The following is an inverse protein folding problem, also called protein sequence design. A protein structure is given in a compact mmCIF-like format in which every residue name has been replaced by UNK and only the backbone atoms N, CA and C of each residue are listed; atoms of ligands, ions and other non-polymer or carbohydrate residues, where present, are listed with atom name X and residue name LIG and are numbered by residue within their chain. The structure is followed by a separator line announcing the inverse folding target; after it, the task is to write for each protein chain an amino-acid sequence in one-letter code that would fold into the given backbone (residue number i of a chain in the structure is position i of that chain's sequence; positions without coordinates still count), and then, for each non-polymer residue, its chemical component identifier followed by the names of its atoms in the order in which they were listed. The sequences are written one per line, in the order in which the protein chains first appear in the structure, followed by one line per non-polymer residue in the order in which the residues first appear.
data_IF_608746022162
#
_entry.id   IF_608746022162
#
_cell.length_a   1.000
_cell.length_b   1.000
_cell.length_c   1.000
_cell.angle_alpha   90.00
_cell.angle_beta   90.00
_cell.angle_gamma   90.00
#
_symmetry.space_group_name_H-M   'P 1'
#
loop_
_entity.id
_entity.type
_entity.pdbx_description
1 polymer ?
#
# COMPACT_ATOMS: atom_id res chain seq x y z
N UNK A 1 4.73 17.43 -12.40
CA UNK A 1 2.90 16.92 -12.86
C UNK A 1 2.99 15.19 -12.57
N UNK A 2 4.25 14.59 -12.92
CA UNK A 2 4.34 13.41 -12.85
C UNK A 2 4.61 12.67 -11.71
N UNK A 3 5.25 13.50 -10.96
CA UNK A 3 5.72 12.99 -9.43
C UNK A 3 4.06 12.96 -8.77
N UNK A 4 3.60 14.15 -8.80
CA UNK A 4 2.35 14.27 -8.28
C UNK A 4 1.01 13.09 -8.16
N UNK A 5 1.11 12.96 -9.63
CA UNK A 5 0.00 11.81 -9.93
C UNK A 5 0.67 10.58 -9.14
N UNK A 6 1.78 10.36 -9.17
CA UNK A 6 2.85 9.05 -8.71
C UNK A 6 1.97 8.93 -7.30
N UNK A 7 2.75 10.05 -6.58
CA UNK A 7 2.26 9.98 -5.17
C UNK A 7 0.69 10.19 -4.95
N UNK A 8 -0.34 10.63 -5.37
CA UNK A 8 -1.76 10.52 -5.16
C UNK A 8 -1.86 8.71 -5.41
N UNK A 9 -1.43 8.36 -6.51
CA UNK A 9 -1.73 6.72 -6.82
C UNK A 9 -1.21 5.93 -5.61
N UNK A 10 -0.22 6.09 -5.31
CA UNK A 10 0.33 5.64 -4.28
C UNK A 10 0.25 5.67 -2.63
N UNK A 11 -0.75 6.62 -2.41
CA UNK A 11 -1.30 7.51 -1.39
C UNK A 11 -3.16 6.68 -1.30
N UNK A 12 -3.07 6.76 -2.25
CA UNK A 12 -5.07 6.40 -2.55
C UNK A 12 -4.52 4.58 -2.09
N UNK A 13 -3.29 3.61 -3.24
CA UNK A 13 -3.03 2.76 -2.88
C UNK A 13 -3.06 2.28 -0.47
N UNK A 14 -1.87 2.97 -0.40
CA UNK A 14 -1.75 2.81 0.97
C UNK A 14 -3.05 2.58 1.82
N UNK A 15 -3.93 3.87 1.72
CA UNK A 15 -5.33 3.65 2.19
C UNK A 15 -5.92 2.76 1.66
N UNK A 16 -5.94 2.35 0.90
CA UNK A 16 -6.90 0.70 0.79
C UNK A 16 -6.11 -0.35 1.37
N UNK A 17 -4.65 -0.44 1.27
CA UNK A 17 -4.33 -1.28 1.72
C UNK A 17 -4.54 -1.59 3.29
N UNK A 18 -4.69 -0.32 4.10
CA UNK A 18 -4.82 -0.17 5.36
C UNK A 18 -6.43 -0.45 5.60
N UNK A 19 -7.06 -0.09 4.97
CA UNK A 19 -8.65 -0.44 5.03
C UNK A 19 -8.88 -1.78 4.88
N UNK A 20 -8.30 -2.70 3.88
CA UNK A 20 -8.14 -3.84 3.65
C UNK A 20 -7.77 -5.11 4.27
N UNK A 21 -6.06 -4.92 4.93
CA UNK A 21 -5.82 -5.04 5.96
C UNK A 21 -6.39 -6.44 6.95
N UNK A 22 -7.25 -6.34 7.78
CA UNK A 22 -8.35 -7.04 8.27
C UNK A 22 -8.90 -8.00 7.45
N UNK A 23 -9.14 -8.12 6.32
CA UNK A 23 -9.36 -8.64 5.33
C UNK A 23 -8.40 -9.75 4.92
N UNK A 24 -7.35 -8.91 4.43
CA UNK A 24 -6.53 -9.29 3.37
C UNK A 24 -4.91 -9.01 3.97
N UNK A 25 -4.25 -9.85 4.96
CA UNK A 25 -3.16 -9.42 6.32
C UNK A 25 -2.32 -9.51 5.21
N UNK A 26 -2.21 -10.68 5.13
CA UNK A 26 -0.70 -10.57 4.25
C UNK A 26 -0.43 -10.17 2.71
N UNK A 27 -1.44 -10.16 2.00
CA UNK A 27 -1.42 -9.23 0.95
C UNK A 27 -1.19 -7.69 0.80
N UNK A 28 -2.18 -7.12 2.03
CA UNK A 28 -1.92 -5.43 2.03
C UNK A 28 -0.93 -4.94 3.32
N UNK A 29 -0.35 -6.10 4.34
CA UNK A 29 0.64 -5.65 4.90
C UNK A 29 2.23 -5.48 3.68
N UNK A 30 2.14 -6.91 2.51
CA UNK A 30 2.99 -6.79 1.52
C UNK A 30 3.35 -5.55 1.10
N UNK A 31 1.75 -4.98 0.43
CA UNK A 31 1.94 -3.43 -0.04
C UNK A 31 2.20 -2.16 0.22
N UNK A 32 1.91 -2.30 1.50
CA UNK A 32 2.59 -1.34 2.41
C UNK A 32 3.38 -1.17 3.01
N UNK A 33 4.50 -2.59 3.21
CA UNK A 33 5.56 -2.58 3.27
C UNK A 33 6.61 -1.93 1.72
N UNK A 34 5.75 -2.40 0.74
CA UNK A 34 6.75 -2.03 -0.22
C UNK A 34 6.42 -0.33 -0.96
N UNK A 35 5.29 -0.04 -0.55
CA UNK A 35 5.21 1.72 -0.13
C UNK A 35 5.75 2.08 0.58
N UNK A 36 6.87 1.66 1.72
CA UNK A 36 7.39 2.66 2.65
C UNK A 36 6.58 3.16 4.05
N UNK A 37 5.07 2.15 3.87
CA UNK A 37 4.55 3.09 4.36
C UNK A 37 4.68 3.18 5.90
N UNK A 38 4.83 3.71 7.13
CA UNK A 38 5.16 3.86 8.31
C UNK A 38 4.19 2.71 9.03
N UNK A 39 4.86 2.38 10.16
CA UNK A 39 4.11 1.41 11.34
C UNK A 39 2.69 1.97 11.36
N UNK A 40 1.84 1.82 11.92
CA UNK A 40 0.13 2.06 11.86
C UNK A 40 0.57 2.85 12.94
N UNK A 41 -0.21 3.85 13.20
CA UNK A 41 -0.72 4.61 14.20
C UNK A 41 -1.78 3.97 15.53
N UNK A 42 -1.13 4.81 16.83
CA UNK A 42 -2.00 3.82 18.00
C UNK A 42 -3.53 3.99 17.52
N UNK A 43 -4.07 4.62 16.56
CA UNK A 43 -5.66 5.09 16.42
C UNK A 43 -5.76 4.63 14.63
N UNK A 44 -6.66 3.53 14.36
CA UNK A 44 -6.37 3.51 12.64
C UNK A 44 -7.78 4.60 11.99
N UNK A 45 -8.23 5.25 12.80
CA UNK A 45 -9.05 6.52 11.91
C UNK A 45 -7.66 7.62 11.25
N UNK A 46 -6.42 7.53 12.05
CA UNK A 46 -5.15 8.52 12.03
C UNK A 46 -4.31 8.05 11.01
N UNK A 47 -4.76 6.63 10.51
CA UNK A 47 -4.18 5.97 9.18
C UNK A 47 -4.57 6.39 8.16
N UNK A 48 -5.78 6.42 8.06
CA UNK A 48 -6.91 6.77 7.15
C UNK A 48 -6.28 8.45 6.39
N UNK A 49 -5.55 9.76 7.07
CA UNK A 49 -5.43 11.18 6.64
C UNK A 49 -4.44 10.52 5.33
N UNK A 50 -4.61 11.39 4.67
CA UNK A 50 -3.70 11.52 3.55
C UNK A 50 -2.38 12.39 3.74
N UNK A 51 -1.89 11.53 2.92
CA UNK A 51 -0.26 12.14 3.75
C UNK A 51 0.54 11.57 4.29
N UNK A 52 -0.07 10.44 3.91
CA UNK A 52 1.06 9.13 4.91
C UNK A 52 2.16 8.91 4.44
N UNK A 53 2.68 8.94 3.24
CA UNK A 53 4.05 8.96 2.58
C UNK A 53 4.75 9.67 2.23
N UNK A 54 5.90 9.31 2.89
CA UNK A 54 7.06 10.63 2.82
C UNK A 54 7.24 10.74 1.64
N UNK A 55 7.38 12.02 0.70
CA UNK A 55 8.46 11.81 -0.82
C UNK A 55 9.35 11.86 -1.10
N UNK A 56 10.20 11.08 -2.14
CA UNK A 56 11.16 10.37 -1.82
C UNK A 56 11.82 9.13 -1.25
N UNK A 57 10.77 8.60 -0.50
CA UNK A 57 10.58 7.39 0.64
C UNK A 57 11.38 6.34 -0.65
N UNK A 58 12.04 5.37 -0.70
CA UNK A 58 12.11 4.15 -1.49
C UNK A 58 11.09 3.20 -1.32
N UNK A 59 10.81 2.58 -2.36
CA UNK A 59 9.81 1.97 -2.69
C UNK A 59 10.38 0.34 -3.03
N UNK A 60 10.10 -0.36 -2.85
CA UNK A 60 10.30 -1.77 -2.66
C UNK A 60 9.19 -2.65 -4.24
N UNK A 61 10.10 -3.23 -4.95
CA UNK A 61 9.52 -4.25 -6.27
C UNK A 61 9.54 -5.83 -5.58
N UNK A 62 8.31 -6.84 -6.31
CA UNK A 62 8.51 -7.91 -5.78
C UNK A 62 7.35 -8.84 -6.47
N UNK A 63 7.59 -9.79 -6.08
CA UNK A 63 6.36 -10.82 -7.22
C UNK A 63 5.21 -10.02 -7.07
N UNK A 64 4.06 -9.95 -7.85
CA UNK A 64 2.46 -9.45 -8.13
C UNK A 64 2.12 -9.73 -7.15
N UNK A 65 1.89 -8.88 -6.15
CA UNK A 65 0.87 -9.36 -5.42
C UNK A 65 -0.57 -10.39 -5.12
N UNK A 66 -0.96 -10.26 -6.09
CA UNK A 66 -2.17 -10.85 -6.89
C UNK A 66 -1.55 -11.80 -8.10
N UNK A 67 -1.00 -13.07 -8.46
CA UNK A 67 -0.76 -13.72 -9.74
C UNK A 67 -2.16 -14.09 -10.35
N UNK A 68 -2.03 -14.03 -11.35
CA UNK A 68 -3.09 -14.73 -12.24
C UNK A 68 -3.32 -15.96 -11.90
N UNK A 69 -4.81 -16.30 -11.32
CA UNK A 69 -5.23 -17.73 -11.36
C UNK A 69 -4.90 -18.31 -12.80
N UNK A 70 -3.89 -19.35 -13.01
CA UNK A 70 -4.21 -20.23 -13.98
C UNK A 70 -4.60 -21.47 -13.39
N UNK A 71 -5.89 -22.09 -14.35
CA UNK A 71 -5.92 -23.13 -13.71
C UNK A 71 -5.33 -24.25 -14.73
N UNK A 72 -4.73 -25.03 -13.63
CA UNK A 72 -3.55 -26.30 -14.29
C UNK A 72 -4.91 -27.30 -14.92
N UNK A 73 -4.30 -27.46 -16.41
CA UNK A 73 -5.36 -28.00 -17.42
C UNK A 73 -6.79 -29.18 -17.58
#
# INVERSE_FOLDING_TARGET
ATAVTLYHAAEALRIVGTLLHPVMPERCGELLRRLGAAPEPARFAESLAWGGLTPGAPVCTGEPLFPRFDPLD
#
